data_IF_789134791937
#
_entry.id   IF_789134791937
#
_cell.length_a   1.000
_cell.length_b   1.000
_cell.length_c   1.000
_cell.angle_alpha   90.00
_cell.angle_beta   90.00
_cell.angle_gamma   90.00
#
_symmetry.space_group_name_H-M   'P 1'
#
loop_
_entity.id
_entity.type
_entity.pdbx_description
1 polymer ?
#
# COMPACT_ATOMS: atom_id res chain seq x y z
N UNK A 1 45.76 10.11 48.48
CA UNK A 1 46.69 11.46 48.84
C UNK A 1 45.66 11.89 49.93
N UNK A 2 46.17 12.02 51.20
CA UNK A 2 45.31 12.30 52.72
C UNK A 2 45.49 13.32 52.74
N UNK A 3 45.00 14.08 54.08
CA UNK A 3 44.92 15.32 54.57
C UNK A 3 44.42 16.63 54.13
N UNK A 4 43.25 17.14 54.80
CA UNK A 4 43.56 17.70 55.88
C UNK A 4 42.14 17.86 56.45
N UNK A 5 41.72 17.85 57.72
CA UNK A 5 40.89 18.52 59.25
C UNK A 5 40.80 19.63 59.24
N UNK A 6 39.36 20.39 59.28
CA UNK A 6 39.02 20.55 61.10
C UNK A 6 37.44 21.46 60.77
N UNK A 7 37.63 21.42 62.19
CA UNK A 7 36.79 21.28 62.95
C UNK A 7 35.76 22.91 63.82
N UNK A 8 34.80 22.62 64.31
CA UNK A 8 34.49 23.37 65.40
C UNK A 8 33.34 24.88 64.76
N UNK A 9 32.30 25.63 65.41
CA UNK A 9 31.36 25.11 66.73
C UNK A 9 30.86 26.51 66.55
N UNK A 10 29.40 26.57 66.41
CA UNK A 10 28.68 27.37 67.33
C UNK A 10 26.91 26.81 67.62
N UNK A 11 26.76 26.84 68.17
CA UNK A 11 24.62 27.01 68.92
C UNK A 11 24.84 28.21 69.60
N UNK A 12 23.43 28.67 69.21
CA UNK A 12 22.51 28.91 70.05
C UNK A 12 22.10 29.98 69.11
N UNK A 13 20.19 30.19 69.64
CA UNK A 13 19.68 31.43 69.19
C UNK A 13 18.58 31.70 68.13
N UNK A 14 17.26 31.01 68.22
CA UNK A 14 16.13 31.72 68.31
C UNK A 14 15.33 32.63 67.53
N UNK A 15 14.50 31.69 66.40
CA UNK A 15 13.25 31.89 66.31
C UNK A 15 12.12 31.60 65.47
N UNK A 16 10.88 30.73 65.87
CA UNK A 16 10.47 30.01 65.08
C UNK A 16 8.77 31.08 64.17
N UNK A 17 8.83 30.97 62.75
CA UNK A 17 8.14 31.61 62.34
C UNK A 17 6.96 30.23 62.29
N UNK A 18 5.83 30.87 61.67
CA UNK A 18 4.47 29.77 62.16
C UNK A 18 4.40 28.85 61.15
N UNK A 19 4.40 27.27 61.37
CA UNK A 19 4.07 26.03 60.78
C UNK A 19 2.94 26.38 60.46
N UNK A 20 2.49 26.91 59.31
CA UNK A 20 1.31 26.23 58.60
C UNK A 20 0.82 25.14 58.39
N UNK A 21 -0.37 24.11 59.04
CA UNK A 21 -0.97 22.95 59.10
C UNK A 21 -0.79 22.78 57.62
N UNK A 22 -0.39 22.13 56.95
CA UNK A 22 -0.25 20.68 55.32
C UNK A 22 -1.64 19.89 56.01
N UNK A 23 -2.27 20.00 57.40
CA UNK A 23 -3.04 18.32 57.37
C UNK A 23 -4.28 18.86 57.83
N UNK A 24 -5.12 19.88 57.55
CA UNK A 24 -6.25 19.93 57.30
C UNK A 24 -6.79 20.15 56.14
N UNK A 25 -7.70 19.91 55.58
CA UNK A 25 -8.52 19.41 54.32
C UNK A 25 -8.21 18.48 52.99
N UNK A 26 -8.27 17.49 53.35
CA UNK A 26 -8.54 16.05 52.67
C UNK A 26 -9.15 16.44 51.64
N UNK A 27 -10.44 16.59 52.06
CA UNK A 27 -11.32 17.17 51.17
C UNK A 27 -11.31 18.15 50.22
N UNK A 28 -10.62 19.48 50.15
CA UNK A 28 -9.95 20.11 49.54
C UNK A 28 -8.92 19.71 48.29
N UNK A 29 -8.20 18.79 48.82
CA UNK A 29 -6.98 18.00 47.65
C UNK A 29 -8.10 17.32 46.92
N UNK A 30 -9.06 16.76 47.39
CA UNK A 30 -9.68 15.33 47.06
C UNK A 30 -11.01 16.07 45.77
N UNK A 31 -10.96 17.43 46.06
CA UNK A 31 -11.87 18.36 44.62
C UNK A 31 -11.01 18.43 44.10
N UNK A 32 -9.36 19.26 44.40
CA UNK A 32 -8.71 19.52 43.09
C UNK A 32 -8.46 18.59 42.36
N UNK A 33 -8.09 17.20 42.84
CA UNK A 33 -7.76 16.06 41.91
C UNK A 33 -9.63 15.49 41.29
N UNK A 34 -10.71 15.29 41.67
CA UNK A 34 -11.81 15.27 41.04
C UNK A 34 -11.49 16.75 39.71
N UNK A 35 -11.92 17.57 40.01
CA UNK A 35 -11.29 18.93 39.04
C UNK A 35 -10.31 18.24 38.28
N UNK A 36 -9.35 17.80 38.16
CA UNK A 36 -8.30 17.49 37.36
C UNK A 36 -8.87 16.31 36.50
N UNK A 37 -9.58 15.44 37.05
CA UNK A 37 -9.59 13.94 36.50
C UNK A 37 -11.14 14.63 35.63
N UNK A 38 -12.15 15.07 35.62
CA UNK A 38 -12.72 15.70 34.99
C UNK A 38 -12.80 16.86 34.15
N UNK A 39 -11.59 17.37 33.99
CA UNK A 39 -10.79 18.14 32.81
C UNK A 39 -10.40 17.69 31.71
N UNK A 40 -9.25 16.67 32.26
CA UNK A 40 -9.33 15.70 31.48
C UNK A 40 -9.81 14.94 30.57
N UNK A 41 -11.26 14.55 31.14
CA UNK A 41 -12.13 13.54 30.53
C UNK A 41 -13.13 14.71 29.75
N UNK A 42 -13.35 15.77 29.94
CA UNK A 42 -13.87 16.56 28.81
C UNK A 42 -12.76 17.32 27.81
N UNK A 43 -11.25 17.09 28.19
CA UNK A 43 -10.41 17.41 27.38
C UNK A 43 -10.50 16.38 25.98
N UNK A 44 -10.65 14.89 26.57
CA UNK A 44 -10.38 13.77 25.93
C UNK A 44 -11.88 13.54 25.07
N UNK A 45 -12.64 13.70 25.61
CA UNK A 45 -14.29 14.01 24.75
C UNK A 45 -14.02 14.53 23.48
N UNK A 46 -13.69 16.15 23.83
CA UNK A 46 -13.87 16.84 22.82
C UNK A 46 -12.43 16.31 21.85
N UNK A 47 -11.10 15.96 21.98
CA UNK A 47 -10.57 15.44 21.21
C UNK A 47 -11.19 14.47 20.61
N UNK A 48 -11.95 13.08 21.09
CA UNK A 48 -12.72 12.03 20.13
C UNK A 48 -13.59 12.49 19.41
N UNK A 49 -14.24 13.65 19.82
CA UNK A 49 -15.50 14.49 18.74
C UNK A 49 -14.83 15.07 17.72
N UNK A 50 -13.67 15.53 17.65
CA UNK A 50 -12.58 16.44 16.78
C UNK A 50 -12.06 15.32 15.74
N UNK A 51 -11.69 13.80 15.94
CA UNK A 51 -11.49 12.65 15.63
C UNK A 51 -12.64 12.30 14.44
N UNK A 52 -13.71 12.49 14.98
CA UNK A 52 -15.03 11.82 14.32
C UNK A 52 -15.27 12.75 13.10
N UNK A 53 -15.35 14.00 13.69
CA UNK A 53 -15.47 15.31 12.59
C UNK A 53 -14.83 15.64 11.17
N UNK A 54 -13.47 14.86 11.16
CA UNK A 54 -12.53 15.08 10.25
C UNK A 54 -12.55 14.08 8.77
N UNK A 55 -13.72 13.70 8.89
CA UNK A 55 -14.61 12.50 7.64
C UNK A 55 -14.66 14.15 6.89
N UNK A 56 -14.10 14.66 5.98
CA UNK A 56 -14.79 15.94 5.24
C UNK A 56 -15.35 14.39 3.98
N UNK A 57 -17.03 14.65 4.35
CA UNK A 57 -17.63 13.58 3.24
C UNK A 57 -17.22 14.25 1.77
N UNK A 58 -17.47 13.23 0.89
CA UNK A 58 -17.24 13.63 -0.35
C UNK A 58 -18.58 14.24 -0.78
N UNK A 59 -19.62 14.06 -0.46
CA UNK A 59 -21.14 15.48 0.02
C UNK A 59 -20.77 16.84 0.17
N UNK A 60 -20.06 17.21 0.69
CA UNK A 60 -19.55 18.57 1.26
C UNK A 60 -18.23 18.95 0.40
N UNK A 61 -17.44 18.14 -0.02
CA UNK A 61 -16.40 18.63 -1.44
C UNK A 61 -17.51 18.68 -2.44
N UNK A 62 -18.72 17.98 -2.85
CA UNK A 62 -19.12 17.89 -4.19
C UNK A 62 -20.08 19.36 -4.08
N UNK A 63 -20.64 19.83 -2.87
CA UNK A 63 -21.59 20.58 -2.39
C UNK A 63 -21.24 22.28 -2.60
N UNK A 64 -19.86 22.27 -2.19
CA UNK A 64 -19.04 23.12 -2.77
C UNK A 64 -18.71 23.84 -4.13
N UNK A 65 -18.52 22.74 -4.50
CA UNK A 65 -17.94 22.72 -6.34
C UNK A 65 -19.22 23.32 -6.82
N UNK A 66 -20.20 22.83 -7.07
CA UNK A 66 -21.45 23.41 -7.21
C UNK A 66 -21.85 24.83 -7.41
N UNK A 67 -21.38 25.93 -6.46
CA UNK A 67 -21.31 26.85 -6.07
C UNK A 67 -20.15 27.93 -6.87
N UNK A 68 -19.16 27.37 -7.38
CA UNK A 68 -18.37 28.36 -8.56
C UNK A 68 -18.37 27.70 -9.94
N UNK A 69 -18.87 28.26 -10.66
CA UNK A 69 -19.17 27.75 -12.20
C UNK A 69 -18.07 27.56 -13.07
N UNK A 70 -17.75 26.18 -12.71
CA UNK A 70 -16.29 25.42 -13.25
C UNK A 70 -17.35 24.51 -14.35
N UNK A 71 -17.45 24.49 -15.50
CA UNK A 71 -17.81 23.07 -15.77
C UNK A 71 -16.48 22.24 -15.62
N UNK A 72 -16.51 21.53 -14.40
CA UNK A 72 -15.78 19.72 -14.84
C UNK A 72 -16.30 18.52 -15.30
N UNK A 73 -16.11 18.30 -16.53
CA UNK A 73 -16.31 17.06 -17.05
C UNK A 73 -15.84 16.18 -16.23
N UNK A 74 -16.58 15.68 -15.11
CA UNK A 74 -15.73 14.04 -14.54
C UNK A 74 -16.17 13.16 -15.87
N UNK A 75 -15.37 13.07 -16.30
CA UNK A 75 -15.54 11.56 -17.09
C UNK A 75 -15.40 10.53 -16.00
N UNK A 76 -16.37 9.60 -15.92
CA UNK A 76 -15.90 8.43 -15.31
C UNK A 76 -15.14 7.89 -15.14
N UNK A 77 -13.98 8.29 -14.09
CA UNK A 77 -12.51 7.08 -13.88
C UNK A 77 -13.33 5.86 -14.00
N UNK A 78 -12.62 4.86 -15.36
CA UNK A 78 -12.25 3.74 -15.03
C UNK A 78 -11.53 2.89 -14.53
N UNK A 79 -11.79 2.13 -13.74
CA UNK A 79 -10.60 1.02 -12.59
C UNK A 79 -10.18 -0.07 -13.39
N UNK A 80 -9.52 -0.74 -12.85
CA UNK A 80 -8.47 -2.39 -12.98
C UNK A 80 -9.22 -3.08 -11.88
N UNK A 81 -9.36 -3.96 -11.50
CA UNK A 81 -9.36 -4.94 -10.69
C UNK A 81 -8.31 -5.19 -10.24
N UNK A 82 -8.68 -4.11 -8.30
CA UNK A 82 -7.19 -4.37 -7.28
C UNK A 82 -7.70 -5.56 -6.94
N UNK A 83 -8.81 -5.93 -6.36
CA UNK A 83 -9.23 -6.97 -5.03
C UNK A 83 -10.88 -7.81 -5.78
N UNK A 84 -10.98 -8.84 -5.75
CA UNK A 84 -12.26 -9.86 -5.74
C UNK A 84 -12.83 -10.12 -4.60
N UNK A 85 -14.15 -9.61 -4.22
CA UNK A 85 -14.39 -10.30 -3.30
C UNK A 85 -14.88 -11.76 -2.94
N UNK A 86 -14.74 -12.64 -2.06
CA UNK A 86 -14.45 -13.96 -2.03
C UNK A 86 -15.40 -14.76 -1.00
N UNK A 87 -16.42 -15.59 -1.31
CA UNK A 87 -17.07 -16.46 -0.06
C UNK A 87 -16.05 -17.13 1.02
N UNK A 88 -14.90 -17.48 0.71
CA UNK A 88 -14.10 -18.20 1.49
C UNK A 88 -12.24 -17.11 1.57
N UNK A 89 -12.01 -17.04 2.78
CA UNK A 89 -10.63 -16.20 2.35
C UNK A 89 -9.47 -17.11 1.80
N UNK A 90 -9.31 -16.15 0.11
CA UNK A 90 -8.69 -16.80 -0.70
C UNK A 90 -7.47 -15.81 -0.83
N UNK A 91 -6.65 -16.00 -1.18
CA UNK A 91 -5.41 -14.70 -1.90
C UNK A 91 -5.30 -15.40 -3.19
N UNK A 92 -4.68 -14.40 -4.70
CA UNK A 92 -3.85 -14.51 -6.01
C UNK A 92 -2.59 -14.34 -5.79
N UNK A 93 -1.43 -15.23 -5.74
CA UNK A 93 -0.18 -14.36 -5.76
C UNK A 93 0.06 -14.46 -7.23
N UNK A 94 0.81 -13.32 -7.25
CA UNK A 94 1.04 -12.92 -9.06
C UNK A 94 2.38 -12.25 -8.71
N UNK A 95 3.26 -12.71 -10.06
CA UNK A 95 4.47 -12.13 -10.28
C UNK A 95 4.54 -11.79 -11.59
N UNK A 96 5.18 -10.20 -11.75
CA UNK A 96 5.87 -9.48 -12.78
C UNK A 96 7.08 -10.01 -13.07
N UNK A 97 7.25 -10.34 -14.33
CA UNK A 97 8.47 -10.94 -14.90
C UNK A 97 8.99 -10.13 -16.22
N UNK A 98 9.83 -8.79 -15.30
CA UNK A 98 10.18 -7.91 -16.77
C UNK A 98 12.10 -7.89 -16.63
N UNK A 99 12.70 -8.84 -15.86
CA UNK A 99 13.67 -8.87 -15.68
C UNK A 99 14.50 -9.88 -15.02
N UNK A 100 15.78 -10.82 -15.42
CA UNK A 100 16.00 -12.18 -14.89
C UNK A 100 15.50 -13.44 -14.81
N UNK A 101 16.02 -14.22 -14.28
CA UNK A 101 15.38 -15.53 -14.67
C UNK A 101 16.04 -16.30 -13.64
N UNK A 102 16.76 -15.87 -12.67
CA UNK A 102 17.84 -16.64 -12.12
C UNK A 102 17.27 -17.40 -10.83
N UNK A 103 15.89 -17.04 -9.91
CA UNK A 103 15.42 -17.59 -9.64
C UNK A 103 14.38 -18.27 -9.49
N UNK A 104 13.64 -18.42 -11.35
CA UNK A 104 11.95 -19.12 -11.48
C UNK A 104 12.34 -20.22 -11.45
N UNK A 105 13.45 -20.70 -11.52
CA UNK A 105 13.43 -22.89 -11.10
C UNK A 105 12.96 -22.68 -9.98
N UNK A 106 13.52 -22.08 -8.80
CA UNK A 106 13.38 -21.82 -7.47
C UNK A 106 12.49 -21.90 -7.14
N UNK A 107 11.72 -20.81 -7.46
CA UNK A 107 10.43 -20.13 -7.38
C UNK A 107 9.41 -21.69 -8.04
N UNK A 108 9.31 -21.91 -8.80
CA UNK A 108 8.83 -23.35 -9.43
C UNK A 108 8.87 -24.15 -8.33
N UNK A 109 9.97 -24.74 -7.72
CA UNK A 109 10.03 -25.55 -6.99
C UNK A 109 9.07 -25.40 -5.44
N UNK A 110 9.23 -24.29 -5.11
CA UNK A 110 8.83 -23.75 -3.88
C UNK A 110 7.39 -24.10 -4.19
N UNK A 111 6.32 -23.30 -5.16
CA UNK A 111 5.47 -23.38 -5.05
C UNK A 111 4.57 -24.38 -5.58
N UNK A 112 5.12 -25.52 -6.20
CA UNK A 112 5.09 -26.98 -6.78
C UNK A 112 4.61 -27.38 -4.89
N UNK A 113 5.86 -27.63 -4.56
CA UNK A 113 5.85 -27.95 -2.80
C UNK A 113 5.04 -27.72 -2.12
N UNK A 114 3.91 -26.58 -2.52
CA UNK A 114 3.22 -26.04 -1.45
C UNK A 114 1.50 -26.41 -2.23
N UNK A 115 2.01 -27.07 -3.05
CA UNK A 115 0.57 -26.91 -4.90
C UNK A 115 -0.12 -25.59 -5.02
N UNK A 116 0.93 -24.57 -4.79
CA UNK A 116 -0.27 -23.76 -4.96
C UNK A 116 0.37 -23.01 -6.49
N UNK A 117 -0.66 -22.52 -7.04
CA UNK A 117 -0.56 -21.69 -8.75
C UNK A 117 -0.58 -20.82 -8.65
N UNK A 118 -0.05 -19.72 -9.36
CA UNK A 118 0.10 -18.29 -9.52
C UNK A 118 -0.53 -17.70 -10.74
N UNK A 119 -0.52 -16.40 -11.10
CA UNK A 119 -0.59 -15.67 -12.26
C UNK A 119 1.56 -14.84 -12.68
N UNK A 120 1.76 -15.00 -13.79
CA UNK A 120 2.86 -14.28 -14.48
C UNK A 120 2.64 -13.63 -15.11
N UNK A 121 2.54 -12.19 -14.98
CA UNK A 121 2.72 -11.41 -15.79
C UNK A 121 3.75 -10.78 -16.49
N UNK A 122 3.98 -11.37 -17.75
CA UNK A 122 5.63 -10.97 -17.85
C UNK A 122 5.33 -10.23 -19.30
N UNK A 123 6.91 -9.36 -19.60
CA UNK A 123 6.88 -8.61 -20.53
C UNK A 123 7.42 -9.49 -22.18
N UNK A 124 7.30 -8.66 -23.18
CA UNK A 124 7.88 -8.76 -24.44
C UNK A 124 9.12 -9.43 -24.55
N UNK A 125 10.05 -8.90 -23.89
CA UNK A 125 11.46 -8.89 -24.07
C UNK A 125 11.80 -9.95 -23.06
N UNK A 126 10.91 -10.09 -22.05
CA UNK A 126 11.28 -11.56 -21.15
C UNK A 126 10.83 -12.31 -21.94
N UNK A 127 9.52 -12.47 -22.44
CA UNK A 127 9.32 -13.52 -22.90
C UNK A 127 10.09 -14.19 -24.21
N UNK A 128 10.84 -12.92 -24.78
CA UNK A 128 11.86 -13.46 -25.86
C UNK A 128 13.16 -14.05 -25.14
N UNK A 129 13.58 -13.53 -23.91
CA UNK A 129 14.67 -13.58 -23.98
C UNK A 129 14.80 -15.49 -23.16
N UNK A 130 13.78 -15.40 -22.37
CA UNK A 130 13.61 -16.48 -21.43
C UNK A 130 12.07 -17.70 -22.14
N UNK A 131 12.57 -18.06 -22.99
CA UNK A 131 11.14 -18.75 -24.34
C UNK A 131 10.57 -20.72 -23.20
N UNK A 132 11.94 -21.15 -22.83
CA UNK A 132 11.81 -21.94 -21.94
C UNK A 132 11.19 -21.95 -21.17
N UNK A 133 11.68 -20.73 -20.08
CA UNK A 133 11.07 -20.69 -18.62
C UNK A 133 9.86 -20.47 -19.06
N UNK A 134 9.57 -19.63 -20.11
CA UNK A 134 7.68 -19.45 -20.32
C UNK A 134 6.81 -20.52 -20.47
N UNK A 135 7.60 -21.55 -21.59
CA UNK A 135 7.01 -22.85 -21.74
C UNK A 135 6.72 -23.71 -20.52
N UNK A 136 7.86 -23.54 -19.92
CA UNK A 136 8.57 -24.45 -18.39
C UNK A 136 7.12 -23.95 -17.37
N UNK A 137 6.96 -22.88 -17.10
CA UNK A 137 5.38 -21.95 -16.04
C UNK A 137 4.32 -22.57 -16.92
N UNK A 138 3.90 -22.31 -18.07
CA UNK A 138 2.94 -22.92 -18.64
C UNK A 138 2.34 -24.16 -18.52
N UNK A 139 3.35 -25.00 -18.75
CA UNK A 139 3.19 -26.55 -18.66
C UNK A 139 3.28 -27.06 -17.07
N UNK A 140 3.56 -25.98 -16.12
CA UNK A 140 3.10 -26.39 -14.36
C UNK A 140 2.01 -26.14 -14.29
N UNK A 141 1.33 -25.55 -15.25
CA UNK A 141 0.09 -24.91 -14.75
C UNK A 141 -0.12 -23.75 -14.30
N UNK A 142 0.44 -23.02 -13.91
CA UNK A 142 0.57 -21.24 -13.84
C UNK A 142 -0.16 -21.03 -15.03
N UNK A 143 -1.23 -19.44 -14.39
CA UNK A 143 -1.54 -18.69 -15.56
C UNK A 143 -0.51 -17.35 -15.82
N UNK A 144 -0.75 -17.26 -17.50
CA UNK A 144 0.12 -16.30 -18.07
C UNK A 144 -0.42 -15.08 -18.04
N UNK A 145 -0.16 -14.02 -17.92
CA UNK A 145 -0.51 -12.45 -17.65
C UNK A 145 0.31 -11.92 -18.54
N UNK A 146 -0.16 -10.88 -19.38
CA UNK A 146 0.15 -9.63 -20.28
C UNK A 146 0.89 -8.71 -19.36
N UNK A 147 2.12 -8.28 -19.32
CA UNK A 147 2.62 -7.20 -18.60
C UNK A 147 3.46 -6.02 -20.08
N UNK A 148 2.44 -6.06 -20.74
CA UNK A 148 2.75 -5.09 -22.47
C UNK A 148 4.36 -5.75 -22.84
N UNK A 149 4.52 -5.05 -24.23
CA UNK A 149 5.58 -5.37 -24.60
C UNK A 149 6.59 -5.00 -24.30
N UNK A 150 7.03 -3.87 -23.82
CA UNK A 150 7.99 -2.94 -23.71
C UNK A 150 8.28 -2.29 -21.84
N UNK A 151 7.62 -2.30 -21.71
CA UNK A 151 7.45 -2.33 -19.80
C UNK A 151 7.18 -0.62 -19.85
N UNK A 152 6.38 -0.26 -21.13
CA UNK A 152 6.19 1.73 -20.96
C UNK A 152 5.30 1.93 -20.04
N UNK A 153 4.97 3.40 -19.37
CA UNK A 153 4.08 4.10 -19.12
C UNK A 153 3.03 4.30 -19.99
N UNK A 154 2.15 3.17 -19.69
CA UNK A 154 0.80 2.95 -20.49
C UNK A 154 0.03 4.02 -20.58
N UNK A 155 -0.34 4.96 -20.05
CA UNK A 155 -1.14 5.95 -19.58
C UNK A 155 -0.44 7.26 -20.63
N UNK A 156 0.42 7.30 -20.92
CA UNK A 156 1.21 8.06 -21.82
C UNK A 156 1.26 8.25 -23.24
N UNK A 157 0.83 7.04 -23.65
CA UNK A 157 0.51 6.64 -24.96
C UNK A 157 -0.70 6.71 -25.67
N UNK A 158 -0.44 6.38 -27.00
CA UNK A 158 -1.98 6.56 -27.60
C UNK A 158 -2.56 5.23 -27.90
N UNK A 159 -3.82 5.26 -28.31
CA UNK A 159 -4.21 3.92 -28.48
C UNK A 159 -3.69 2.95 -29.33
N UNK A 160 -3.32 3.20 -30.58
CA UNK A 160 -2.86 2.28 -31.51
C UNK A 160 -1.91 1.61 -30.58
N UNK A 161 -0.59 2.56 -30.45
CA UNK A 161 0.67 1.94 -29.55
C UNK A 161 0.42 1.06 -28.44
N UNK A 162 -0.60 1.35 -27.45
CA UNK A 162 -1.23 0.29 -26.45
C UNK A 162 -1.83 -0.79 -26.91
N UNK A 163 -2.67 -0.70 -28.17
CA UNK A 163 -2.96 -1.95 -28.52
C UNK A 163 -1.58 -2.73 -29.30
N UNK A 164 -0.33 -2.09 -29.73
CA UNK A 164 0.36 -2.77 -30.34
C UNK A 164 1.27 -3.47 -29.31
N UNK A 165 1.38 -2.68 -28.00
CA UNK A 165 2.01 -3.26 -26.41
C UNK A 165 1.32 -4.43 -25.78
N UNK A 166 0.14 -4.78 -25.89
CA UNK A 166 -0.63 -5.47 -25.77
C UNK A 166 -0.38 -6.95 -26.84
N UNK A 167 -0.60 -6.53 -27.75
CA UNK A 167 -1.00 -7.61 -28.79
C UNK A 167 0.57 -8.31 -29.25
N UNK A 168 1.28 -7.40 -29.38
CA UNK A 168 2.78 -8.20 -29.51
C UNK A 168 3.12 -9.58 -28.73
N UNK A 169 2.92 -8.65 -27.32
CA UNK A 169 3.78 -9.69 -26.48
C UNK A 169 2.68 -11.00 -26.16
N UNK A 170 1.42 -10.90 -26.62
CA UNK A 170 0.16 -11.98 -26.50
C UNK A 170 0.55 -13.25 -27.77
N UNK A 171 1.07 -12.52 -28.68
CA UNK A 171 1.13 -13.06 -30.21
C UNK A 171 2.41 -14.42 -29.90
N UNK A 172 3.84 -13.62 -29.26
CA UNK A 172 4.41 -14.33 -28.90
C UNK A 172 4.73 -15.38 -27.83
N UNK A 173 3.66 -15.48 -26.83
CA UNK A 173 3.24 -15.43 -25.74
C UNK A 173 2.34 -17.23 -26.29
N UNK A 174 1.46 -16.77 -27.50
CA UNK A 174 0.62 -17.58 -28.17
C UNK A 174 1.45 -18.55 -28.74
N UNK A 175 1.86 -17.85 -29.60
CA UNK A 175 3.11 -18.79 -30.05
C UNK A 175 4.05 -19.95 -29.75
N UNK A 176 4.77 -19.63 -28.52
CA UNK A 176 5.42 -20.72 -27.89
C UNK A 176 4.33 -21.74 -27.15
N UNK A 177 3.01 -21.75 -26.58
CA UNK A 177 2.61 -22.21 -25.68
C UNK A 177 1.21 -22.69 -26.17
N UNK A 178 0.84 -22.10 -27.12
CA UNK A 178 -1.29 -21.73 -27.38
C UNK A 178 -1.74 -21.91 -26.86
N UNK A 179 -1.55 -20.37 -25.77
CA UNK A 179 -2.48 -20.12 -24.85
C UNK A 179 -2.71 -18.95 -25.01
N UNK A 180 -3.95 -18.61 -25.16
CA UNK A 180 -4.46 -16.64 -24.68
C UNK A 180 -4.54 -16.07 -23.25
N UNK A 181 -3.56 -15.66 -23.19
CA UNK A 181 -3.82 -14.74 -21.97
C UNK A 181 -5.03 -13.63 -22.19
N UNK A 182 -5.45 -13.97 -20.78
CA UNK A 182 -6.75 -12.99 -20.68
C UNK A 182 -6.60 -11.85 -19.79
N UNK A 183 -5.43 -12.09 -18.84
CA UNK A 183 -4.95 -10.67 -17.73
C UNK A 183 -4.07 -10.03 -18.15
N UNK A 184 -4.06 -8.61 -18.01
CA UNK A 184 -3.25 -7.97 -18.42
C UNK A 184 -2.65 -6.63 -17.11
N UNK A 185 -1.99 -6.90 -16.48
CA UNK A 185 -1.42 -5.86 -15.46
C UNK A 185 -0.64 -4.62 -16.55
N UNK A 186 -0.92 -3.26 -16.35
CA UNK A 186 -0.48 -2.41 -16.55
C UNK A 186 1.31 -2.11 -15.81
N UNK A 187 2.36 -2.00 -16.52
CA UNK A 187 3.88 -1.29 -16.24
C UNK A 187 3.85 -0.48 -15.14
N UNK A 188 4.34 -0.51 -13.85
CA UNK A 188 4.45 0.12 -12.54
C UNK A 188 3.15 1.07 -12.01
N UNK A 189 2.01 -0.21 -12.49
CA UNK A 189 1.01 0.50 -12.36
C UNK A 189 0.40 1.55 -13.47
N UNK A 190 0.57 2.19 -14.14
CA UNK A 190 0.52 3.30 -14.48
C UNK A 190 -0.93 2.80 -15.67
N UNK A 191 -1.85 3.45 -15.10
CA UNK A 191 -3.23 3.50 -16.13
C UNK A 191 -3.64 5.45 -16.15
N UNK A 192 -4.48 5.30 -17.37
CA UNK A 192 -5.47 5.84 -17.52
C UNK A 192 -7.17 5.17 -18.02
N UNK A 193 -7.85 6.00 -18.13
CA UNK A 193 -9.18 5.50 -18.76
C UNK A 193 -9.21 4.38 -20.52
N UNK A 194 -8.35 5.43 -20.83
CA UNK A 194 -7.93 5.03 -22.35
C UNK A 194 -7.14 2.94 -22.31
N UNK A 195 -6.27 3.47 -21.30
CA UNK A 195 -5.65 1.76 -21.03
C UNK A 195 -6.48 0.39 -20.92
N UNK A 196 -7.49 1.03 -19.34
CA UNK A 196 -8.60 0.11 -19.21
C UNK A 196 -9.43 -0.50 -20.17
N UNK A 197 -9.83 0.71 -21.14
CA UNK A 197 -11.14 0.53 -22.08
C UNK A 197 -10.61 0.07 -23.27
N UNK A 198 -8.91 0.04 -23.29
CA UNK A 198 -8.26 -0.56 -24.64
C UNK A 198 -8.19 -2.14 -24.36
N UNK A 199 -7.69 -2.46 -23.04
CA UNK A 199 -7.57 -3.51 -22.82
C UNK A 199 -8.68 -4.33 -22.29
N UNK A 200 -9.63 -3.77 -22.15
CA UNK A 200 -11.38 -4.53 -22.14
C UNK A 200 -11.59 -4.99 -23.43
N UNK A 201 -11.64 -3.93 -24.13
CA UNK A 201 -11.85 -4.18 -25.87
C UNK A 201 -11.08 -5.27 -26.65
N UNK A 202 -9.97 -5.69 -26.24
CA UNK A 202 -8.97 -6.76 -26.29
C UNK A 202 -9.40 -8.25 -25.68
N UNK A 203 -10.37 -7.70 -24.90
CA UNK A 203 -10.87 -9.18 -24.11
C UNK A 203 -9.48 -9.73 -23.18
N UNK A 204 -9.07 -8.72 -22.23
CA UNK A 204 -8.28 -8.95 -21.31
C UNK A 204 -8.89 -8.25 -19.98
N UNK A 205 -9.10 -8.70 -18.80
CA UNK A 205 -9.43 -8.14 -18.00
C UNK A 205 -7.90 -7.18 -17.00
N UNK A 206 -8.19 -5.48 -17.03
CA UNK A 206 -7.07 -5.09 -16.49
C UNK A 206 -6.77 -5.56 -15.10
N UNK A 207 -6.08 -5.95 -14.29
CA UNK A 207 -5.14 -6.17 -12.64
C UNK A 207 -4.34 -5.12 -12.44
N UNK A 208 -4.50 -5.31 -11.17
CA UNK A 208 -3.82 -4.31 -10.03
C UNK A 208 -3.44 -5.22 -9.10
N UNK A 209 -2.87 -4.69 -7.83
CA UNK A 209 -2.87 -5.04 -6.57
C UNK A 209 -3.54 -4.77 -5.34
N UNK A 210 -3.69 -5.50 -3.95
CA UNK A 210 -3.97 -4.48 -3.10
C UNK A 210 -3.57 -4.71 -1.87
N UNK A 211 -1.92 -5.38 -2.35
CA UNK A 211 -1.16 -6.08 -1.29
C UNK A 211 0.44 -5.82 -2.50
N UNK A 212 1.51 -4.93 -2.00
CA UNK A 212 2.50 -5.04 -2.87
C UNK A 212 3.64 -5.62 -1.82
N UNK A 213 4.49 -6.38 -2.01
CA UNK A 213 5.62 -6.46 -1.21
C UNK A 213 6.83 -5.93 -2.02
N UNK A 214 7.33 -5.33 -0.59
CA UNK A 214 8.51 -3.80 -0.93
C UNK A 214 10.19 -4.83 -1.29
N UNK A 215 10.04 -5.96 -2.81
CA UNK A 215 10.72 -6.35 -3.35
C UNK A 215 11.98 -5.64 -3.59
N UNK A 216 11.78 -4.12 -4.49
CA UNK A 216 13.13 -3.31 -5.17
C UNK A 216 14.00 -2.89 -4.26
N UNK A 217 14.27 -3.08 -3.05
CA UNK A 217 15.61 -3.12 -2.54
C UNK A 217 16.54 -4.29 -2.88
N UNK A 218 17.13 -4.23 -4.11
CA UNK A 218 18.70 -4.32 -4.08
C UNK A 218 19.78 -3.84 -2.78
N UNK A 219 19.57 -4.41 -1.68
CA UNK A 219 20.94 -4.12 -0.87
C UNK A 219 22.03 -4.68 -1.13
N UNK A 220 22.55 -3.70 -2.56
CA UNK A 220 24.20 -3.87 -2.35
C UNK A 220 24.99 -4.40 -1.35
N UNK A 221 25.83 -5.42 -0.96
CA UNK A 221 26.16 -5.69 0.30
C UNK A 221 27.86 -5.81 -0.73
#
# INVERSE_FOLDING_TARGET
>A
MKLFSKKSSDMSGQHPGPRLPVAENAFFWMLLLLLSIGCITSLYEKSLHKQETSSVSSESVFKSIKTTGRNYQIKERKLPIYCVKTEAPKVALTFDAAWGNEDTHRLMEILDAHNVKVTFFMTGGWVEKFPEDVKYIAGQGHELGNHSENHKNMSRLDKAVIRMELQKVHDKVKKLTGKDMTLFRPPYGDYNNQVVEMADSMGYYPIQWDVETLEMVVKEI
#
